data_IF_621409356446
#
_entry.id   IF_621409356446
#
_cell.length_a   1.000
_cell.length_b   1.000
_cell.length_c   1.000
_cell.angle_alpha   90.00
_cell.angle_beta   90.00
_cell.angle_gamma   90.00
#
_symmetry.space_group_name_H-M   'P 1'
#
loop_
_entity.id
_entity.type
_entity.pdbx_description
1 polymer ?
#
# COMPACT_ATOMS: atom_id res chain seq x y z
N UNK A 1 -7.73 -15.61 -2.10
CA UNK A 1 -6.96 -16.08 -1.39
C UNK A 1 -5.55 -15.68 -1.26
N UNK A 2 -4.74 -15.47 0.02
CA UNK A 2 -3.24 -16.03 -0.13
C UNK A 2 -2.60 -16.92 0.62
N UNK A 3 -1.47 -17.76 0.54
CA UNK A 3 -1.49 -18.95 0.79
C UNK A 3 -0.34 -18.87 2.29
N UNK A 4 -0.75 -19.56 2.84
CA UNK A 4 -0.10 -19.89 4.08
C UNK A 4 1.41 -20.13 4.00
N UNK A 5 1.82 -20.89 2.48
CA UNK A 5 3.31 -21.38 2.30
C UNK A 5 3.39 -20.81 0.83
N UNK A 6 4.01 -20.51 0.75
CA UNK A 6 4.28 -20.76 -1.50
C UNK A 6 5.78 -21.28 -1.61
N UNK A 7 6.13 -21.81 -2.62
CA UNK A 7 7.51 -22.47 -2.34
C UNK A 7 8.08 -23.11 -1.58
N UNK A 8 7.37 -24.17 -0.76
CA UNK A 8 7.95 -24.55 0.39
C UNK A 8 8.11 -23.10 1.37
N UNK A 9 8.25 -22.03 1.27
CA UNK A 9 8.36 -21.24 2.01
C UNK A 9 7.58 -20.60 3.33
N UNK A 10 7.38 -20.12 4.38
CA UNK A 10 6.36 -19.43 5.07
C UNK A 10 6.72 -18.61 5.95
N UNK A 11 5.86 -17.61 6.32
CA UNK A 11 6.32 -16.70 7.32
C UNK A 11 5.70 -16.81 8.83
N UNK A 12 6.51 -16.05 10.09
CA UNK A 12 5.54 -16.23 11.18
C UNK A 12 5.93 -14.70 11.84
N UNK A 13 4.61 -14.31 11.94
CA UNK A 13 4.77 -13.18 13.30
C UNK A 13 4.26 -13.94 14.73
N UNK A 14 5.13 -13.71 15.48
CA UNK A 14 5.56 -14.23 16.70
C UNK A 14 5.01 -12.38 17.78
N UNK A 15 4.52 -12.64 18.70
CA UNK A 15 4.35 -11.38 19.56
C UNK A 15 4.59 -12.13 20.80
N UNK A 16 5.65 -12.29 21.58
CA UNK A 16 5.86 -13.49 22.91
C UNK A 16 5.01 -12.66 24.21
N UNK A 17 5.13 -11.63 24.49
CA UNK A 17 4.85 -10.64 25.37
C UNK A 17 3.02 -10.33 25.56
N UNK A 18 2.35 -10.88 23.91
CA UNK A 18 1.06 -10.77 24.11
C UNK A 18 0.10 -12.63 23.62
N UNK A 19 1.13 -13.35 23.57
CA UNK A 19 1.23 -14.78 23.27
C UNK A 19 0.30 -14.80 21.90
N UNK A 20 0.56 -14.16 21.12
CA UNK A 20 0.26 -13.87 19.41
C UNK A 20 1.63 -14.56 18.56
N UNK A 21 0.95 -15.40 18.23
CA UNK A 21 1.74 -16.01 17.00
C UNK A 21 0.57 -16.17 15.55
N UNK A 22 1.34 -15.79 13.99
CA UNK A 22 0.17 -15.67 13.70
C UNK A 22 1.03 -15.87 12.47
N UNK A 23 0.44 -16.77 11.37
CA UNK A 23 1.01 -17.02 9.96
C UNK A 23 0.88 -15.52 9.16
N UNK A 24 1.95 -15.42 8.26
CA UNK A 24 2.38 -14.88 7.27
C UNK A 24 1.31 -15.13 5.70
N UNK A 25 0.73 -14.20 5.50
CA UNK A 25 -0.27 -14.40 3.97
C UNK A 25 0.91 -14.02 2.64
N UNK A 26 1.08 -15.05 1.87
CA UNK A 26 2.38 -14.79 0.62
C UNK A 26 1.63 -14.41 -0.39
N UNK A 27 2.48 -13.00 -0.91
CA UNK A 27 2.14 -12.57 -2.24
C UNK A 27 2.79 -13.36 -3.41
N UNK A 28 4.41 -13.12 -2.70
CA UNK A 28 5.20 -13.49 -4.07
C UNK A 28 6.34 -14.16 -3.52
N UNK A 29 7.10 -14.80 -3.85
CA UNK A 29 8.52 -15.33 -3.51
C UNK A 29 9.36 -16.09 -4.45
N UNK A 30 10.59 -15.51 -4.35
CA UNK A 30 11.42 -15.52 -5.16
C UNK A 30 12.77 -16.07 -4.59
N UNK A 31 14.13 -16.42 -5.03
CA UNK A 31 15.09 -16.82 -3.88
C UNK A 31 16.09 -15.72 -3.15
N UNK A 32 15.61 -14.15 -3.64
CA UNK A 32 15.86 -13.04 -3.02
C UNK A 32 15.00 -12.16 -2.48
N UNK A 33 13.49 -12.55 -2.33
CA UNK A 33 12.63 -11.46 -2.19
C UNK A 33 11.29 -12.78 -1.86
N UNK A 34 10.86 -12.35 -0.32
CA UNK A 34 9.58 -12.23 0.08
C UNK A 34 8.58 -11.36 0.15
N UNK A 35 7.14 -11.33 -0.67
CA UNK A 35 6.27 -10.15 -0.26
C UNK A 35 5.27 -10.71 0.30
N UNK A 36 5.12 -10.83 2.35
CA UNK A 36 3.94 -11.04 3.07
C UNK A 36 2.90 -10.06 3.39
N UNK A 37 1.92 -10.32 4.12
CA UNK A 37 1.27 -9.32 4.07
C UNK A 37 1.27 -9.32 5.80
N UNK A 38 1.61 -7.81 6.27
CA UNK A 38 1.32 -8.05 7.83
C UNK A 38 -0.18 -8.25 8.27
N UNK A 39 -0.23 -9.63 9.39
CA UNK A 39 -1.94 -9.11 9.51
C UNK A 39 -2.42 -8.45 10.32
N UNK A 40 -3.70 -8.46 10.52
CA UNK A 40 -4.41 -6.91 11.12
C UNK A 40 -4.74 -7.30 12.55
N UNK A 41 -4.57 -8.13 13.22
CA UNK A 41 -4.41 -8.92 14.51
C UNK A 41 -3.31 -8.44 15.08
N UNK A 42 -2.23 -7.86 14.59
CA UNK A 42 -1.51 -7.08 15.20
C UNK A 42 -1.14 -5.82 15.57
N UNK A 43 -2.42 -5.20 14.85
CA UNK A 43 -2.94 -3.71 15.48
C UNK A 43 -2.87 -3.17 17.11
N UNK A 44 -2.33 -2.04 17.09
CA UNK A 44 -1.82 -1.74 18.52
C UNK A 44 -0.45 -1.66 19.34
N UNK A 45 0.14 -3.29 18.65
CA UNK A 45 1.31 -3.49 19.06
C UNK A 45 2.64 -2.49 17.88
N UNK A 46 3.53 -2.57 19.16
CA UNK A 46 4.73 -1.84 18.57
C UNK A 46 5.66 -2.34 17.88
N UNK A 47 5.77 -3.66 17.86
CA UNK A 47 6.66 -4.86 17.19
C UNK A 47 6.58 -6.00 17.26
N UNK A 48 7.29 -7.06 16.36
CA UNK A 48 6.78 -8.05 15.94
C UNK A 48 7.95 -8.92 15.79
N UNK A 49 8.30 -10.07 16.00
CA UNK A 49 9.62 -11.21 15.58
C UNK A 49 8.54 -11.65 14.64
N UNK A 50 9.32 -12.03 13.57
CA UNK A 50 9.42 -12.49 12.26
C UNK A 50 10.65 -13.31 12.46
N UNK A 51 10.45 -15.19 11.32
CA UNK A 51 11.00 -15.27 10.89
C UNK A 51 10.14 -16.19 9.60
N UNK A 52 11.34 -16.48 8.57
CA UNK A 52 11.12 -17.30 7.24
C UNK A 52 11.45 -18.62 7.63
N UNK A 53 10.64 -19.68 7.35
CA UNK A 53 11.48 -20.98 7.10
C UNK A 53 11.06 -21.66 6.17
N UNK A 54 11.92 -22.86 5.58
CA UNK A 54 11.75 -23.43 3.93
C UNK A 54 11.84 -25.00 4.68
N UNK A 55 10.75 -25.42 4.70
CA UNK A 55 10.49 -26.48 5.25
C UNK A 55 10.90 -26.72 6.83
N UNK A 56 11.69 -27.24 7.29
CA UNK A 56 12.07 -27.50 8.70
C UNK A 56 13.18 -26.49 9.28
N UNK A 57 13.85 -25.77 8.09
CA UNK A 57 14.84 -24.96 8.10
C UNK A 57 14.38 -23.19 8.88
N UNK A 58 14.68 -22.60 9.73
CA UNK A 58 14.33 -21.55 9.86
C UNK A 58 15.56 -20.10 9.64
N UNK A 59 15.05 -18.73 9.12
CA UNK A 59 16.06 -17.75 9.63
C UNK A 59 16.62 -17.46 10.98
N UNK A 60 17.29 -16.72 11.16
CA UNK A 60 17.57 -15.83 12.48
C UNK A 60 16.17 -15.18 12.18
N UNK A 61 16.02 -14.79 13.74
CA UNK A 61 14.41 -14.11 14.23
C UNK A 61 14.98 -12.79 14.12
N UNK A 62 14.03 -12.27 13.70
CA UNK A 62 14.05 -9.85 13.27
C UNK A 62 13.03 -9.69 13.90
N UNK A 63 13.36 -8.72 14.71
CA UNK A 63 12.19 -7.92 15.39
C UNK A 63 11.94 -7.19 14.24
N UNK A 64 10.96 -7.17 14.21
CA UNK A 64 10.03 -5.76 12.91
C UNK A 64 9.50 -4.18 13.50
N UNK A 65 9.90 -3.43 13.60
CA UNK A 65 9.01 -2.26 14.48
C UNK A 65 7.65 -2.13 13.53
N UNK A 66 6.81 -2.05 14.44
CA UNK A 66 4.59 -1.98 13.86
C UNK A 66 4.92 -0.06 14.10
N UNK A 67 4.12 0.51 12.73
CA UNK A 67 3.94 1.37 13.03
C UNK A 67 2.13 1.42 12.70
N UNK A 68 1.08 1.90 12.97
CA UNK A 68 -0.46 2.35 12.64
C UNK A 68 -0.29 2.71 11.12
N UNK A 69 0.75 3.65 11.08
CA UNK A 69 0.71 4.33 9.40
C UNK A 69 2.21 3.98 8.68
N UNK A 70 2.34 3.42 7.63
CA UNK A 70 3.68 3.77 6.85
C UNK A 70 3.67 4.05 5.29
N UNK A 71 2.82 5.45 5.08
CA UNK A 71 2.64 5.09 3.53
C UNK A 71 3.14 5.19 2.70
N UNK A 72 3.31 4.15 1.88
CA UNK A 72 4.43 4.04 0.25
C UNK A 72 2.86 3.80 -0.81
N UNK A 73 3.78 4.51 -2.02
CA UNK A 73 2.98 4.23 -3.50
C UNK A 73 3.47 3.04 -4.13
N UNK A 74 2.84 2.39 -4.58
CA UNK A 74 3.48 1.47 -5.18
C UNK A 74 3.32 2.17 -6.82
N UNK A 75 4.83 2.02 -7.33
CA UNK A 75 5.34 2.29 -8.45
C UNK A 75 5.73 1.25 -9.70
N UNK A 76 5.33 1.76 -10.93
CA UNK A 76 5.75 1.38 -11.97
C UNK A 76 7.38 1.54 -12.61
N UNK A 77 8.47 0.65 -13.28
CA UNK A 77 9.30 1.45 -14.24
C UNK A 77 8.33 1.38 -15.32
N UNK A 78 8.12 3.01 -16.52
CA UNK A 78 8.20 3.41 -17.33
C UNK A 78 8.82 2.66 -18.51
N UNK A 79 8.61 2.15 -19.68
CA UNK A 79 9.61 2.37 -20.82
C UNK A 79 11.16 3.47 -21.37
N UNK A 80 10.60 4.76 -20.45
CA UNK A 80 11.23 5.99 -20.32
C UNK A 80 12.60 5.96 -19.22
N UNK A 81 12.51 4.09 -18.70
CA UNK A 81 13.38 4.53 -17.25
C UNK A 81 12.82 5.39 -16.04
N UNK A 82 12.00 5.74 -15.86
CA UNK A 82 11.55 6.47 -14.89
C UNK A 82 10.22 5.65 -14.15
N UNK A 83 10.56 5.60 -12.59
CA UNK A 83 9.31 5.28 -12.01
C UNK A 83 8.11 6.44 -11.51
N UNK A 84 7.29 5.88 -12.05
CA UNK A 84 5.67 6.72 -11.88
C UNK A 84 5.10 6.17 -10.89
N UNK A 85 4.31 6.89 -10.11
CA UNK A 85 3.10 5.94 -9.38
C UNK A 85 2.31 5.20 -10.32
N UNK A 86 1.97 3.91 -9.66
CA UNK A 86 0.52 3.30 -9.99
C UNK A 86 -0.50 3.52 -9.96
N UNK A 87 -1.04 4.51 -10.75
CA UNK A 87 -2.13 4.82 -10.61
C UNK A 87 -2.57 5.04 -12.06
N UNK A 88 -4.40 5.43 -12.54
CA UNK A 88 -4.94 5.02 -13.60
C UNK A 88 -6.09 6.45 -13.51
N UNK A 89 -6.50 6.62 -14.82
CA UNK A 89 -7.48 8.03 -14.69
C UNK A 89 -9.11 7.96 -14.34
N UNK A 90 -9.90 8.35 -14.05
CA UNK A 90 -10.74 8.42 -14.80
C UNK A 90 -11.60 7.04 -15.28
N UNK A 91 -10.93 6.66 -16.23
CA UNK A 91 -11.29 5.85 -17.45
C UNK A 91 -10.56 4.66 -17.47
N UNK A 92 -10.05 3.91 -16.18
CA UNK A 92 -9.20 3.00 -15.54
C UNK A 92 -7.78 3.33 -17.06
N UNK A 93 -7.38 4.06 -17.38
CA UNK A 93 -5.83 4.04 -18.13
C UNK A 93 -4.95 4.37 -17.27
N UNK A 94 -3.54 3.93 -17.15
CA UNK A 94 -2.71 4.03 -16.67
C UNK A 94 -2.10 5.53 -16.86
N UNK A 95 -1.65 5.98 -16.06
CA UNK A 95 -1.37 7.50 -16.35
C UNK A 95 0.22 7.55 -16.02
N UNK A 96 0.73 7.98 -17.23
CA UNK A 96 2.26 7.94 -17.59
C UNK A 96 2.51 9.17 -18.63
N UNK A 97 3.75 8.61 -19.42
CA UNK A 97 3.95 9.92 -20.22
C UNK A 97 3.31 10.15 -21.41
N UNK A 98 2.50 9.30 -21.35
CA UNK A 98 1.13 8.62 -23.00
C UNK A 98 0.13 9.29 -22.20
N UNK A 99 -0.36 8.98 -20.74
CA UNK A 99 -1.49 9.50 -20.67
C UNK A 99 -0.99 10.37 -19.42
N UNK A 100 -0.99 11.62 -19.23
CA UNK A 100 -0.90 12.65 -17.50
C UNK A 100 -1.93 12.66 -17.23
N UNK A 101 -1.65 12.80 -16.15
CA UNK A 101 -2.82 12.90 -14.43
C UNK A 101 -3.27 14.73 -15.33
N UNK A 102 -4.58 15.10 -15.70
CA UNK A 102 -5.10 15.68 -16.13
C UNK A 102 -5.59 17.07 -14.90
N UNK A 103 -5.12 18.31 -14.89
CA UNK A 103 -5.53 19.18 -13.89
C UNK A 103 -6.77 18.97 -13.91
N UNK A 104 -7.53 19.33 -12.33
CA UNK A 104 -8.97 18.88 -11.67
C UNK A 104 -9.52 17.79 -12.43
N UNK A 105 -8.82 16.75 -12.92
CA UNK A 105 -9.64 15.84 -13.05
C UNK A 105 -9.11 14.21 -12.17
N UNK A 106 -9.89 13.34 -11.77
CA UNK A 106 -10.09 12.47 -11.17
C UNK A 106 -8.57 11.67 -11.57
N UNK A 107 -7.51 11.46 -10.26
CA UNK A 107 -6.46 10.29 -10.55
C UNK A 107 -7.00 8.97 -9.17
N UNK A 108 -6.71 7.85 -10.11
CA UNK A 108 -6.71 7.14 -8.64
C UNK A 108 -5.59 6.32 -8.15
N UNK A 109 -4.93 6.54 -7.20
CA UNK A 109 -3.50 6.27 -6.86
C UNK A 109 -2.99 5.29 -5.66
N UNK A 110 -2.44 4.23 -6.29
CA UNK A 110 -2.36 2.87 -5.44
C UNK A 110 -1.35 3.05 -4.40
N UNK A 111 -1.74 2.37 -2.99
CA UNK A 111 -0.72 2.73 -2.17
C UNK A 111 -0.48 1.70 -1.08
N UNK A 112 0.08 1.64 -0.13
CA UNK A 112 0.06 -0.02 0.89
C UNK A 112 -0.04 1.49 2.38
N UNK A 113 0.01 0.52 3.54
CA UNK A 113 0.28 1.04 4.70
C UNK A 113 -0.23 2.56 5.57
N UNK A 114 -1.72 2.69 4.88
CA UNK A 114 -2.34 3.78 5.28
C UNK A 114 -3.84 3.74 6.36
N UNK A 115 -3.27 2.63 6.77
CA UNK A 115 -3.91 2.16 8.54
C UNK A 115 -5.09 1.34 8.30
N UNK A 116 -5.67 1.57 9.34
CA UNK A 116 -6.91 0.56 9.42
C UNK A 116 -8.12 1.24 8.95
N UNK A 117 -8.95 -0.22 8.24
CA UNK A 117 -10.31 0.69 7.56
C UNK A 117 -11.95 0.34 8.72
N UNK A 118 -12.92 1.02 8.46
CA UNK A 118 -14.06 0.17 9.57
C UNK A 118 -14.47 -1.42 8.73
N UNK A 119 -14.41 -1.89 7.86
CA UNK A 119 -14.64 -3.39 7.74
C UNK A 119 -13.46 -3.97 7.04
N UNK A 120 -12.43 -4.29 7.67
CA UNK A 120 -11.43 -5.04 7.33
C UNK A 120 -11.65 -6.44 6.71
N UNK A 121 -11.42 -6.93 4.94
CA UNK A 121 -11.30 -8.03 5.56
C UNK A 121 -10.13 -8.92 6.16
N UNK A 122 -10.56 -10.38 6.30
CA UNK A 122 -9.70 -11.37 7.70
C UNK A 122 -7.80 -11.27 6.45
N UNK A 123 -7.18 -11.31 7.27
CA UNK A 123 -5.73 -11.31 6.83
C UNK A 123 -5.55 -12.78 5.80
N UNK A 124 -5.06 -12.36 4.68
CA UNK A 124 -5.05 -13.26 3.59
C UNK A 124 -6.59 -12.97 2.66
N UNK A 125 -7.38 -12.76 3.08
CA UNK A 125 -8.49 -12.40 2.03
C UNK A 125 -9.03 -11.48 1.24
N UNK A 126 -9.30 -11.60 -0.19
CA UNK A 126 -9.80 -10.33 -1.01
C UNK A 126 -10.58 -9.35 -0.38
N UNK A 127 -10.27 -8.11 -0.64
CA UNK A 127 -11.23 -6.94 -0.55
C UNK A 127 -12.55 -6.99 -0.30
N UNK A 128 -13.70 -6.80 0.28
CA UNK A 128 -14.92 -6.73 -0.69
C UNK A 128 -15.20 -5.81 -1.33
N UNK A 129 -16.20 -6.09 -2.55
CA UNK A 129 -16.72 -5.02 -3.39
C UNK A 129 -17.52 -3.99 -2.55
N UNK A 130 -18.33 -4.48 -1.73
CA UNK A 130 -19.64 -3.83 -1.22
C UNK A 130 -19.19 -4.87 0.56
N UNK A 131 -19.93 -4.00 1.41
CA UNK A 131 -19.85 -2.34 1.26
C UNK A 131 -17.94 -2.18 1.37
N UNK A 132 -17.54 -0.84 0.81
CA UNK A 132 -16.15 -0.52 0.73
C UNK A 132 -15.57 -0.65 1.94
N UNK A 133 -14.58 -1.11 2.15
CA UNK A 133 -13.93 -0.94 2.91
C UNK A 133 -12.89 0.48 2.98
N UNK A 134 -13.51 1.42 4.04
CA UNK A 134 -12.52 2.89 4.05
C UNK A 134 -11.93 2.87 4.96
N UNK A 135 -10.75 4.22 4.78
CA UNK A 135 -9.84 3.88 5.50
C UNK A 135 -10.50 5.07 6.98
N UNK A 136 -10.42 4.76 8.03
CA UNK A 136 -10.74 5.18 9.69
C UNK A 136 -10.27 6.78 9.55
N UNK A 137 -9.12 6.77 9.09
CA UNK A 137 -8.37 8.26 8.61
C UNK A 137 -8.16 8.53 7.44
N UNK A 138 -8.54 10.03 7.01
CA UNK A 138 -8.45 10.05 5.79
C UNK A 138 -7.23 11.06 5.58
N UNK A 139 -6.36 10.04 5.00
CA UNK A 139 -5.38 10.53 4.39
C UNK A 139 -4.66 11.74 4.01
N UNK A 140 -4.26 12.73 4.07
CA UNK A 140 -3.55 14.12 3.29
C UNK A 140 -2.80 13.77 1.77
N UNK A 141 -3.56 13.92 0.84
CA UNK A 141 -2.53 14.17 -0.32
C UNK A 141 -2.02 15.44 -1.16
N UNK A 142 -0.81 15.85 -1.42
CA UNK A 142 0.16 16.55 -2.15
C UNK A 142 0.25 16.29 -3.31
N UNK A 143 0.51 17.27 -4.23
CA UNK A 143 0.72 17.46 -5.70
C UNK A 143 1.31 18.14 -6.11
N UNK A 144 3.09 18.40 -6.05
CA UNK A 144 3.69 19.52 -5.94
C UNK A 144 3.28 20.70 -5.11
N UNK A 145 3.42 19.97 -3.78
CA UNK A 145 3.51 20.60 -2.51
C UNK A 145 1.91 21.11 -2.40
N UNK A 146 0.85 21.23 -3.44
CA UNK A 146 -0.71 21.76 -3.24
C UNK A 146 -1.11 20.66 -2.90
N UNK A 147 -2.31 20.91 -1.88
CA UNK A 147 -3.30 19.82 -1.45
C UNK A 147 -4.48 19.30 -2.85
N UNK A 148 -4.27 18.35 -2.88
CA UNK A 148 -5.22 17.53 -3.56
C UNK A 148 -6.28 16.96 -2.81
N UNK A 149 -7.60 17.53 -3.36
CA UNK A 149 -8.91 17.07 -2.63
C UNK A 149 -9.12 15.35 -2.71
N UNK A 150 -9.07 14.77 -1.45
CA UNK A 150 -8.95 13.33 -1.59
C UNK A 150 -10.78 13.34 -1.82
N UNK A 151 -11.08 12.36 -2.71
CA UNK A 151 -12.79 12.20 -3.37
C UNK A 151 -13.34 10.61 -2.37
N UNK A 152 -12.16 9.76 -2.20
CA UNK A 152 -11.95 8.36 -1.82
C UNK A 152 -10.67 7.73 -1.10
N UNK A 153 -10.78 7.24 0.01
CA UNK A 153 -9.70 6.35 0.58
C UNK A 153 -9.79 5.49 1.49
N UNK A 154 -9.53 4.13 0.88
CA UNK A 154 -10.11 2.93 1.37
C UNK A 154 -9.30 1.75 0.28
N UNK A 155 -9.50 0.16 0.58
CA UNK A 155 -8.72 -0.91 -0.04
C UNK A 155 -9.34 -1.28 -1.14
N UNK A 156 -8.82 -1.62 -2.43
CA UNK A 156 -9.10 -1.87 -3.68
C UNK A 156 -9.85 -3.11 -3.62
N UNK A 157 -11.16 -3.21 -4.20
CA UNK A 157 -12.06 -4.14 -4.04
C UNK A 157 -11.10 -5.54 -5.20
N UNK A 158 -11.59 -6.52 -4.35
CA UNK A 158 -10.58 -7.88 -4.94
C UNK A 158 -9.63 -7.98 -5.04
N UNK A 159 -8.76 -6.87 -4.02
CA UNK A 159 -7.05 -7.25 -4.07
C UNK A 159 -6.71 -7.57 -2.70
N UNK A 160 -6.26 -7.89 -2.11
CA UNK A 160 -5.36 -8.26 -1.05
C UNK A 160 -4.35 -7.30 -0.55
N UNK A 161 -4.27 -6.12 0.56
CA UNK A 161 -3.45 -5.25 0.88
C UNK A 161 -3.40 -3.71 0.29
N UNK A 162 -3.89 -4.31 -0.85
CA UNK A 162 -3.83 -2.33 -1.63
C UNK A 162 -4.92 -1.79 -1.59
N UNK A 163 -4.54 -0.79 -1.27
CA UNK A 163 -5.05 1.02 -1.31
C UNK A 163 -5.12 1.55 -2.30
N UNK A 164 -6.34 2.25 -2.19
CA UNK A 164 -7.02 3.29 -3.48
C UNK A 164 -7.14 4.33 -2.70
N UNK A 165 -6.61 5.47 -3.50
CA UNK A 165 -6.87 6.97 -3.06
C UNK A 165 -7.48 7.66 -4.53
N UNK A 166 -8.72 8.55 -4.51
CA UNK A 166 -8.92 9.00 -5.70
C UNK A 166 -8.56 10.63 -4.79
N UNK A 167 -8.11 11.24 -5.48
CA UNK A 167 -7.86 12.60 -5.78
C UNK A 167 -8.08 13.56 -7.05
N UNK A 168 -8.05 14.98 -6.54
CA UNK A 168 -8.33 15.60 -8.02
C UNK A 168 -7.15 15.99 -8.02
N UNK A 169 -6.51 16.76 -8.90
CA UNK A 169 -5.18 16.75 -9.64
C UNK A 169 -5.08 18.19 -9.43
N UNK A 170 -4.52 18.77 -8.68
CA UNK A 170 -4.65 20.71 -8.30
C UNK A 170 -4.81 21.41 -9.29
N UNK A 171 -5.78 22.39 -9.82
CA UNK A 171 -5.94 23.20 -11.12
C UNK A 171 -4.82 23.53 -11.24
N UNK A 172 -3.97 24.43 -10.38
CA UNK A 172 -2.65 25.30 -10.46
C UNK A 172 -1.46 24.29 -10.09
N UNK A 173 -1.39 23.19 -10.18
CA UNK A 173 -0.11 21.87 -9.71
C UNK A 173 0.58 22.35 -10.97
N UNK A 174 2.08 22.49 -10.95
CA UNK A 174 2.85 22.57 -12.69
C UNK A 174 2.61 21.19 -13.35
N UNK A 175 3.06 21.73 -14.31
CA UNK A 175 2.81 20.27 -15.89
C UNK A 175 4.11 20.01 -15.70
N UNK A 176 4.06 18.42 -16.05
CA UNK A 176 5.14 17.52 -15.86
C UNK A 176 5.70 16.69 -15.22
N UNK A 177 6.45 16.09 -14.72
CA UNK A 177 6.55 15.35 -13.43
C UNK A 177 6.57 15.72 -12.18
N UNK A 178 5.64 15.77 -11.17
CA UNK A 178 5.66 16.29 -10.03
C UNK A 178 5.46 15.39 -8.90
N UNK A 179 6.36 15.60 -7.97
CA UNK A 179 6.19 14.79 -6.93
C UNK A 179 4.90 15.23 -6.06
N UNK A 180 4.59 13.47 -5.58
CA UNK A 180 3.50 13.46 -4.65
C UNK A 180 3.69 12.71 -3.49
N UNK A 181 2.53 13.37 -2.41
CA UNK A 181 2.97 12.97 -0.63
C UNK A 181 1.42 12.30 -0.69
N UNK A 182 1.39 11.34 0.60
CA UNK A 182 0.66 10.80 1.03
C UNK A 182 1.29 11.43 2.92
N UNK A 183 0.35 11.54 3.54
CA UNK A 183 0.36 12.52 5.04
C UNK A 183 -0.68 11.36 5.76
N UNK A 184 -0.74 11.14 6.68
CA UNK A 184 -1.38 10.15 7.97
C UNK A 184 -1.00 10.50 9.12
N UNK A 185 -1.77 11.18 9.98
CA UNK A 185 -1.94 11.96 11.48
C UNK A 185 0.22 11.89 11.40
N UNK A 186 0.31 12.95 10.57
CA UNK A 186 1.96 13.94 10.39
C UNK A 186 2.65 12.56 10.11
N UNK A 187 2.28 11.02 9.63
CA UNK A 187 3.54 10.26 9.16
C UNK A 187 3.40 10.54 7.45
N UNK A 188 4.70 11.04 6.94
CA UNK A 188 4.22 11.00 5.26
C UNK A 188 4.95 10.21 4.89
N UNK A 189 4.86 9.87 3.20
CA UNK A 189 5.56 8.82 2.44
C UNK A 189 6.34 9.93 1.95
N UNK A 190 7.80 8.49 1.42
CA UNK A 190 8.33 9.07 0.23
C UNK A 190 7.43 9.81 -0.72
N UNK A 191 8.33 11.07 -1.44
CA UNK A 191 7.90 11.40 -2.68
C UNK A 191 7.81 10.99 -3.56
N UNK A 192 6.80 10.64 -4.32
CA UNK A 192 6.66 9.41 -5.95
C UNK A 192 6.43 10.44 -6.67
N UNK A 193 6.55 9.83 -8.53
CA UNK A 193 6.43 10.71 -9.08
C UNK A 193 4.90 10.92 -10.13
N UNK A 194 4.42 11.25 -10.32
CA UNK A 194 3.46 11.68 -11.12
C UNK A 194 3.40 12.72 -12.38
N UNK A 195 3.21 12.41 -13.58
CA UNK A 195 3.24 12.83 -14.88
C UNK A 195 1.94 13.48 -14.63
N UNK A 196 1.93 15.26 -14.58
CA UNK A 196 0.57 16.04 -14.63
C UNK A 196 0.67 17.05 -16.06
N UNK A 197 -0.82 17.37 -16.56
CA UNK A 197 -1.09 18.41 -17.86
C UNK A 197 -1.96 18.67 -17.76
#
# INVERSE_FOLDING_TARGET
YLPLSLAGVSVSFDAPARRISLPGRLHFVSESQVNVQVPWELQGLNSVQIKVSIGDISSAVYTVPLNDFAPAFFEYLEASGRRYIAALDENYRLIGTANPARRGRIVQLYANGLGAVDNPPPSGEPTPAQPFARTRVIPEVSVAGRPAQVQFSGLAPGIVGLYQINVVVPTDAPTGVQPVVITVQGVASKAAQLPVE
#
